data_IF_661514760191
#
_entry.id   IF_661514760191
#
_cell.length_a   1.000
_cell.length_b   1.000
_cell.length_c   1.000
_cell.angle_alpha   90.00
_cell.angle_beta   90.00
_cell.angle_gamma   90.00
#
_symmetry.space_group_name_H-M   'P 1'
#
loop_
_entity.id
_entity.type
_entity.pdbx_description
1 polymer ?
#
# COMPACT_ATOMS: atom_id res chain seq x y z
N UNK A 1 4.95 17.84 -0.36
CA UNK A 1 4.65 16.91 -1.59
C UNK A 1 5.78 16.41 -1.67
N UNK A 2 6.33 15.88 -2.78
CA UNK A 2 7.20 14.80 -3.39
C UNK A 2 7.65 16.24 -4.84
N UNK A 3 9.32 16.48 -4.40
CA UNK A 3 9.75 17.28 -5.41
C UNK A 3 10.50 15.95 -6.24
N UNK A 4 10.51 15.47 -7.44
CA UNK A 4 11.28 14.79 -8.19
C UNK A 4 11.25 15.33 -9.31
N UNK A 5 13.22 15.77 -10.13
CA UNK A 5 12.88 15.67 -11.25
C UNK A 5 12.18 16.91 -11.98
N UNK A 6 11.77 18.03 -11.42
CA UNK A 6 11.18 19.55 -12.06
C UNK A 6 9.48 19.21 -11.87
N UNK A 7 8.85 18.03 -11.17
CA UNK A 7 7.37 17.92 -11.47
C UNK A 7 7.02 18.11 -9.10
N UNK A 8 6.56 19.02 -9.21
CA UNK A 8 6.10 18.98 -7.86
C UNK A 8 4.71 18.22 -7.59
N UNK A 9 4.65 17.40 -6.91
CA UNK A 9 3.60 16.62 -6.35
C UNK A 9 3.24 16.72 -4.71
N UNK A 10 1.99 17.31 -5.05
CA UNK A 10 1.46 18.25 -4.25
C UNK A 10 0.73 16.87 -3.13
N UNK A 11 1.32 16.94 -1.13
CA UNK A 11 0.55 16.34 -0.44
C UNK A 11 -0.97 16.56 -0.49
N UNK A 12 -2.09 15.66 0.03
CA UNK A 12 -3.48 15.95 0.09
C UNK A 12 -3.53 17.04 1.25
N UNK A 13 -2.72 17.75 2.21
CA UNK A 13 -2.68 18.80 2.89
C UNK A 13 -2.38 20.17 2.38
N UNK A 14 -1.47 19.52 1.37
CA UNK A 14 -1.07 21.15 0.80
C UNK A 14 -2.45 20.87 -0.41
N UNK A 15 -2.58 19.99 -1.08
CA UNK A 15 -3.83 20.51 -2.13
C UNK A 15 -4.67 20.96 -0.99
N UNK A 16 -5.37 20.72 -0.13
CA UNK A 16 -6.28 21.07 0.54
C UNK A 16 -6.36 22.66 1.32
N UNK A 17 -5.00 22.57 1.60
CA UNK A 17 -4.88 24.37 2.47
C UNK A 17 -3.93 24.72 1.56
N UNK A 18 -3.30 24.64 0.61
CA UNK A 18 -2.35 25.26 0.12
C UNK A 18 -0.61 24.74 0.90
N UNK A 19 0.16 25.38 0.35
CA UNK A 19 1.54 25.58 0.39
C UNK A 19 1.89 25.87 1.57
N UNK A 20 1.55 25.42 3.04
CA UNK A 20 2.21 25.81 4.55
C UNK A 20 3.31 25.30 5.12
N UNK A 21 4.10 26.00 5.74
CA UNK A 21 5.14 25.60 6.54
C UNK A 21 4.58 24.47 7.35
N UNK A 22 3.62 24.40 8.29
CA UNK A 22 2.61 23.10 8.80
C UNK A 22 2.36 21.91 7.96
N UNK A 23 2.28 22.18 6.88
CA UNK A 23 1.95 21.09 5.70
C UNK A 23 3.54 20.43 4.72
N UNK A 24 4.43 21.16 5.32
CA UNK A 24 5.51 20.55 4.95
C UNK A 24 6.21 19.13 5.23
N UNK A 25 6.06 18.54 4.75
CA UNK A 25 6.59 17.38 4.53
C UNK A 25 7.74 16.85 5.94
N UNK A 26 8.50 17.53 6.50
CA UNK A 26 8.99 17.19 7.82
C UNK A 26 8.12 17.51 8.98
N UNK A 27 7.45 18.38 8.99
CA UNK A 27 6.55 18.57 10.05
C UNK A 27 5.02 17.42 10.22
N UNK A 28 4.76 17.39 9.25
CA UNK A 28 3.35 16.06 8.84
C UNK A 28 3.86 14.82 8.87
N UNK A 29 5.07 14.19 8.87
CA UNK A 29 5.78 13.12 9.25
C UNK A 29 6.14 13.28 10.94
N UNK A 30 6.57 14.09 11.71
CA UNK A 30 6.96 14.27 12.74
C UNK A 30 5.86 14.58 13.65
N UNK A 31 4.66 14.92 13.22
CA UNK A 31 3.04 14.83 13.69
C UNK A 31 2.86 13.68 13.70
N UNK A 32 3.18 13.08 12.77
CA UNK A 32 2.07 11.74 12.63
C UNK A 32 2.86 10.81 13.68
N UNK A 33 4.39 10.53 13.50
CA UNK A 33 5.01 10.12 14.49
C UNK A 33 4.84 9.75 15.93
N UNK A 34 4.60 10.71 16.38
CA UNK A 34 4.50 11.39 17.83
C UNK A 34 3.22 11.12 18.30
N UNK A 35 2.09 11.46 17.54
CA UNK A 35 1.05 11.55 17.52
C UNK A 35 0.18 9.78 17.35
N UNK A 36 0.39 9.24 16.29
CA UNK A 36 -0.04 8.08 16.01
C UNK A 36 1.16 6.88 15.98
N UNK A 37 2.06 6.94 15.14
CA UNK A 37 2.69 5.88 15.72
C UNK A 37 3.62 5.55 17.16
N UNK A 38 4.02 6.26 17.41
CA UNK A 38 4.15 6.44 19.05
C UNK A 38 2.97 5.84 19.69
N UNK A 39 1.84 5.95 19.79
CA UNK A 39 0.98 5.44 20.52
C UNK A 39 1.12 4.34 20.05
N UNK A 40 0.90 3.74 18.81
CA UNK A 40 0.38 2.58 18.19
C UNK A 40 1.61 1.52 18.55
N UNK A 41 2.68 1.95 18.68
CA UNK A 41 3.81 0.79 18.72
C UNK A 41 4.27 0.84 20.21
N UNK A 42 3.44 1.58 21.09
CA UNK A 42 3.53 1.29 22.79
C UNK A 42 2.52 0.30 22.71
N UNK A 43 1.66 -0.62 22.32
CA UNK A 43 1.38 -1.75 22.78
C UNK A 43 1.92 -2.56 23.12
N UNK A 44 1.92 -3.99 23.79
CA UNK A 44 2.92 -4.46 24.17
C UNK A 44 2.81 -6.26 23.79
N UNK A 45 1.18 -6.33 23.25
CA UNK A 45 0.69 -7.52 22.89
C UNK A 45 0.11 -7.71 21.55
N UNK A 46 0.25 -7.74 20.53
CA UNK A 46 -0.17 -8.27 19.13
C UNK A 46 -1.31 -8.52 18.72
N UNK A 47 -2.30 -9.17 19.60
CA UNK A 47 -3.57 -9.39 19.80
C UNK A 47 -4.16 -7.82 19.91
N UNK A 48 -3.95 -7.17 20.92
CA UNK A 48 -4.62 -5.92 20.56
C UNK A 48 -4.51 -5.04 18.91
N UNK A 49 -3.44 -5.47 18.04
CA UNK A 49 -3.45 -5.05 17.07
C UNK A 49 -4.22 -5.93 15.96
N UNK A 50 -5.07 -6.94 16.54
CA UNK A 50 -5.65 -7.77 15.43
C UNK A 50 -7.04 -6.60 14.82
N UNK A 51 -7.12 -5.49 15.72
CA UNK A 51 -8.23 -4.70 14.91
C UNK A 51 -7.96 -3.77 13.73
N UNK A 52 -6.80 -3.14 14.40
CA UNK A 52 -5.89 -2.07 12.91
C UNK A 52 -4.99 -3.30 12.36
N UNK A 53 -5.43 -4.54 12.15
CA UNK A 53 -4.73 -5.18 11.25
C UNK A 53 -5.77 -5.59 10.35
N UNK A 54 -7.17 -5.67 11.09
CA UNK A 54 -8.20 -6.72 10.21
C UNK A 54 -8.74 -5.10 9.18
N UNK A 55 -8.74 -4.03 9.69
CA UNK A 55 -9.13 -2.15 9.37
C UNK A 55 -8.33 -2.04 8.31
N UNK A 56 -6.87 -2.32 8.02
CA UNK A 56 -5.72 -2.43 7.14
C UNK A 56 -6.50 -3.08 6.18
N UNK A 57 -6.79 -3.99 6.14
CA UNK A 57 -6.88 -5.28 5.39
C UNK A 57 -8.55 -4.59 4.45
N UNK A 58 -9.62 -4.75 5.49
CA UNK A 58 -10.67 -3.66 5.00
C UNK A 58 -10.41 -2.77 3.72
N UNK A 59 -9.48 -1.52 4.30
CA UNK A 59 -9.18 -0.47 3.54
C UNK A 59 -8.12 -0.72 1.86
N UNK A 60 -7.63 -1.94 2.53
CA UNK A 60 -7.13 -2.21 0.99
C UNK A 60 -8.12 -2.95 0.19
N UNK A 61 -8.99 -3.76 0.74
CA UNK A 61 -10.01 -4.04 -0.19
C UNK A 61 -11.36 -2.94 -0.92
N UNK A 62 -11.22 -1.93 0.17
CA UNK A 62 -12.21 -0.32 -0.96
C UNK A 62 -11.72 -0.29 -1.70
N UNK A 63 -9.54 0.03 -1.76
CA UNK A 63 -8.88 0.42 -2.32
C UNK A 63 -9.10 -0.27 -3.76
N UNK A 64 -9.15 -1.56 -3.68
CA UNK A 64 -9.72 -2.42 -4.93
C UNK A 64 -10.67 -2.28 -5.61
N UNK A 65 -11.50 -2.39 -4.71
CA UNK A 65 -13.11 -1.77 -5.07
C UNK A 65 -13.34 -0.15 -5.57
N UNK A 66 -13.14 0.55 -5.16
CA UNK A 66 -13.07 2.19 -6.25
C UNK A 66 -12.09 2.07 -7.27
N UNK A 67 -10.88 1.70 -7.07
CA UNK A 67 -9.98 1.58 -8.69
C UNK A 67 -10.86 0.63 -9.80
N UNK A 68 -11.16 -0.65 -9.59
CA UNK A 68 -11.92 -1.47 -10.15
C UNK A 68 -13.25 -0.70 -10.33
N UNK A 69 -13.90 0.13 -9.70
CA UNK A 69 -15.08 0.58 -10.39
C UNK A 69 -14.96 1.63 -11.53
N UNK A 70 -13.78 2.33 -11.04
CA UNK A 70 -13.54 3.74 -11.83
C UNK A 70 -13.17 3.10 -13.25
N UNK A 71 -11.96 1.86 -13.20
CA UNK A 71 -11.74 1.33 -14.41
C UNK A 71 -12.78 0.77 -15.22
N UNK A 72 -13.21 -0.16 -14.68
CA UNK A 72 -14.94 -0.34 -15.44
C UNK A 72 -16.03 0.85 -15.96
N UNK A 73 -16.22 1.69 -15.31
CA UNK A 73 -16.47 2.95 -16.17
C UNK A 73 -16.02 3.30 -16.76
N UNK A 74 -14.54 3.49 -17.26
CA UNK A 74 -14.18 3.82 -18.14
C UNK A 74 -14.02 3.23 -18.91
N UNK A 75 -13.53 1.85 -18.86
CA UNK A 75 -13.41 0.88 -19.89
C UNK A 75 -15.04 0.35 -20.89
N UNK A 76 -15.85 1.08 -19.89
CA UNK A 76 -17.94 0.88 -20.73
C UNK A 76 -17.64 2.70 -21.36
N UNK A 77 -17.02 3.50 -20.88
CA UNK A 77 -17.09 4.84 -21.49
C UNK A 77 -16.44 4.71 -23.00
N UNK A 78 -15.15 3.33 -23.06
CA UNK A 78 -14.57 3.36 -24.72
C UNK A 78 -13.29 4.53 -24.42
N UNK A 79 -13.01 4.81 -23.23
CA UNK A 79 -12.26 6.11 -23.00
C UNK A 79 -10.54 5.39 -22.57
N UNK A 80 -10.51 3.80 -22.56
CA UNK A 80 -9.82 3.46 -21.95
C UNK A 80 -8.89 2.33 -23.07
N UNK A 81 -7.53 3.33 -24.15
CA UNK A 81 -7.15 1.44 -24.46
C UNK A 81 -6.56 0.31 -23.95
N UNK A 82 -7.16 -0.68 -24.76
CA UNK A 82 -7.21 -1.50 -24.38
C UNK A 82 -5.46 -2.14 -24.26
N UNK A 83 -5.16 -2.46 -22.54
CA UNK A 83 -3.60 -2.71 -22.16
C UNK A 83 -2.84 -3.50 -22.57
N UNK A 84 -1.79 -3.59 -22.94
CA UNK A 84 -0.60 -4.56 -23.56
C UNK A 84 -1.02 -5.64 -22.56
N UNK A 85 -1.46 -6.98 -22.59
CA UNK A 85 -1.27 -7.96 -21.26
C UNK A 85 -0.21 -8.23 -21.55
N UNK A 86 1.12 -8.26 -22.75
CA UNK A 86 1.97 -9.17 -22.71
C UNK A 86 3.18 -8.00 -22.72
N UNK A 87 4.36 -8.13 -22.04
CA UNK A 87 5.44 -7.56 -22.65
C UNK A 87 6.23 -7.47 -23.67
N UNK A 88 6.69 -6.35 -24.57
CA UNK A 88 7.37 -6.33 -25.70
C UNK A 88 8.75 -6.98 -25.23
N UNK A 89 8.71 -7.88 -25.97
CA UNK A 89 10.66 -8.67 -26.00
C UNK A 89 11.21 -8.44 -26.77
N UNK A 90 11.93 -7.03 -27.09
CA UNK A 90 12.69 -6.65 -28.73
C UNK A 90 14.56 -7.22 -28.23
N UNK A 91 14.33 -7.66 -26.73
CA UNK A 91 16.11 -8.16 -26.95
C UNK A 91 16.00 -8.82 -25.31
N UNK A 92 17.52 -8.81 -25.15
CA UNK A 92 18.40 -9.23 -23.78
C UNK A 92 18.02 -7.70 -22.90
N UNK A 93 17.35 -6.94 -23.19
CA UNK A 93 17.95 -5.55 -22.13
C UNK A 93 16.10 -5.68 -21.52
N UNK A 94 15.26 -6.35 -22.60
CA UNK A 94 13.69 -6.22 -22.00
C UNK A 94 13.72 -6.99 -20.57
N UNK A 95 14.17 -8.31 -20.73
CA UNK A 95 14.30 -9.59 -19.70
C UNK A 95 15.00 -8.88 -18.52
N UNK A 96 16.17 -8.05 -18.61
CA UNK A 96 16.65 -7.52 -17.62
C UNK A 96 15.96 -6.77 -16.49
N UNK A 97 15.39 -5.76 -17.29
CA UNK A 97 14.15 -4.64 -16.70
C UNK A 97 12.74 -5.99 -16.51
N UNK A 98 12.40 -6.50 -17.30
CA UNK A 98 11.43 -7.82 -16.12
C UNK A 98 12.09 -7.83 -14.90
N UNK A 99 13.28 -8.27 -14.85
CA UNK A 99 13.73 -8.74 -13.59
C UNK A 99 14.06 -8.23 -12.09
N UNK A 100 13.18 -6.87 -12.64
CA UNK A 100 13.34 -5.92 -11.52
C UNK A 100 12.18 -5.46 -10.78
N UNK A 101 11.32 -6.30 -11.63
CA UNK A 101 10.14 -6.54 -10.39
C UNK A 101 10.49 -7.66 -9.71
N UNK A 102 11.13 -8.47 -9.72
CA UNK A 102 11.61 -9.75 -8.72
C UNK A 102 11.98 -9.25 -7.18
N UNK A 103 12.57 -8.44 -7.02
CA UNK A 103 12.86 -7.34 -5.73
C UNK A 103 11.39 -7.39 -5.14
N UNK A 104 10.51 -6.48 -5.68
CA UNK A 104 9.67 -5.38 -5.64
C UNK A 104 8.61 -7.03 -5.10
N UNK A 105 7.77 -8.00 -6.01
CA UNK A 105 7.50 -9.28 -5.44
C UNK A 105 8.03 -10.04 -3.93
N UNK A 106 9.13 -10.08 -4.11
CA UNK A 106 9.97 -10.54 -2.81
C UNK A 106 9.76 -9.45 -1.88
N UNK A 107 9.39 -8.71 -1.74
CA UNK A 107 9.59 -7.81 -0.53
C UNK A 107 8.06 -7.53 -0.16
N UNK A 108 7.17 -7.88 -1.33
CA UNK A 108 5.89 -7.39 -1.62
C UNK A 108 5.31 -8.58 -0.24
N UNK A 109 6.06 -10.11 -0.41
CA UNK A 109 5.27 -11.45 0.02
C UNK A 109 6.71 -11.45 1.38
N UNK A 110 7.53 -10.32 1.90
CA UNK A 110 7.86 -10.65 3.29
C UNK A 110 7.02 -10.19 4.49
N UNK A 111 6.74 -11.83 4.91
CA UNK A 111 5.67 -11.50 6.21
C UNK A 111 6.05 -12.96 7.45
N UNK A 112 7.81 -13.23 6.48
CA UNK A 112 7.58 -14.66 7.40
C UNK A 112 8.83 -14.35 8.59
N UNK A 113 9.07 -13.14 8.85
CA UNK A 113 9.84 -13.10 10.43
C UNK A 113 8.27 -12.51 11.50
N UNK A 114 6.71 -12.52 11.24
CA UNK A 114 6.70 -12.40 11.91
C UNK A 114 5.37 -13.59 12.29
N UNK A 115 6.02 -14.66 11.63
CA UNK A 115 4.99 -16.17 11.45
C UNK A 115 5.13 -16.61 12.96
N UNK A 116 6.50 -16.46 13.38
CA UNK A 116 6.88 -16.99 14.96
C UNK A 116 6.01 -16.45 15.81
N UNK A 117 5.90 -15.10 16.15
CA UNK A 117 5.01 -14.22 16.63
C UNK A 117 3.79 -14.52 16.55
N UNK A 118 2.80 -14.29 15.02
CA UNK A 118 1.78 -15.25 15.36
C UNK A 118 1.52 -16.61 16.16
N UNK A 119 2.18 -17.24 15.69
CA UNK A 119 2.24 -19.06 16.38
C UNK A 119 2.07 -18.53 17.58
N UNK A 120 3.20 -18.14 18.42
CA UNK A 120 3.30 -17.74 19.78
C UNK A 120 1.76 -17.25 20.62
N UNK A 121 1.23 -16.42 19.78
CA UNK A 121 -0.23 -15.70 20.33
C UNK A 121 -1.41 -16.61 20.12
N UNK A 122 -1.22 -17.34 19.42
CA UNK A 122 -2.34 -19.07 18.63
C UNK A 122 -2.86 -19.67 20.23
N UNK A 123 -4.06 -19.42 20.14
CA UNK A 123 -4.72 -20.58 21.57
C UNK A 123 -4.40 -21.41 20.70
N UNK A 124 -4.52 -22.47 19.36
CA UNK A 124 -4.45 -23.43 18.89
C UNK A 124 -3.36 -23.32 17.64
N UNK A 125 -2.22 -23.82 18.31
CA UNK A 125 -0.95 -23.70 16.87
C UNK A 125 -1.18 -24.82 16.06
N UNK A 126 -2.03 -25.68 15.99
CA UNK A 126 -2.25 -26.59 14.71
C UNK A 126 -3.15 -25.88 13.29
N UNK A 127 -3.12 -24.41 13.75
CA UNK A 127 -3.83 -23.93 12.53
C UNK A 127 -3.22 -22.92 12.22
N UNK A 128 -1.85 -22.90 12.77
CA UNK A 128 -0.78 -22.05 11.36
C UNK A 128 -0.40 -22.29 10.25
N UNK A 129 -0.88 -23.51 9.66
CA UNK A 129 -0.78 -24.10 8.27
C UNK A 129 -2.11 -23.06 7.27
N UNK A 130 -3.31 -23.45 7.91
CA UNK A 130 -4.10 -22.88 7.20
C UNK A 130 -4.45 -21.52 7.43
N UNK A 131 -4.26 -20.60 8.25
CA UNK A 131 -3.87 -19.24 8.46
C UNK A 131 -3.15 -18.90 7.79
N UNK A 132 -1.86 -19.11 7.50
CA UNK A 132 -0.91 -18.90 6.44
C UNK A 132 -1.26 -19.00 5.33
N UNK A 133 -1.57 -19.85 5.37
CA UNK A 133 -2.17 -20.42 3.64
C UNK A 133 -3.96 -19.48 2.58
N UNK A 134 -4.90 -19.62 3.91
CA UNK A 134 -5.51 -18.60 3.41
C UNK A 134 -5.37 -16.62 3.28
N UNK A 135 -4.13 -16.33 4.42
CA UNK A 135 -3.55 -15.05 4.42
C UNK A 135 -2.82 -15.06 3.27
N UNK A 136 -1.93 -15.95 2.45
CA UNK A 136 -1.45 -15.43 1.08
C UNK A 136 -1.97 -15.58 0.20
N UNK A 137 -3.50 -16.39 0.50
CA UNK A 137 -4.40 -16.42 -1.13
C UNK A 137 -5.11 -15.28 -0.91
N UNK A 138 -5.52 -14.26 0.16
CA UNK A 138 -6.42 -13.58 0.94
C UNK A 138 -5.14 -12.16 -0.16
N UNK A 139 -3.77 -11.96 0.30
CA UNK A 139 -2.92 -11.23 0.25
C UNK A 139 -2.52 -11.51 -1.84
N UNK A 140 -2.68 -12.20 -2.29
CA UNK A 140 -1.94 -12.33 -3.89
C UNK A 140 -3.77 -11.81 -4.33
N UNK A 141 -4.79 -12.51 -4.00
CA UNK A 141 -5.96 -11.68 -4.53
C UNK A 141 -5.70 -10.20 -4.54
N UNK A 142 -5.98 -9.79 -2.99
CA UNK A 142 -5.67 -8.35 -3.37
C UNK A 142 -4.79 -7.62 -4.48
N UNK A 143 -3.44 -8.38 -4.51
CA UNK A 143 -2.04 -7.92 -5.08
C UNK A 143 -2.17 -7.97 -6.83
N UNK A 144 -2.86 -9.13 -7.32
CA UNK A 144 -3.63 -9.44 -8.64
C UNK A 144 -4.89 -8.64 -8.97
N UNK A 145 -5.43 -8.36 -8.01
CA UNK A 145 -6.62 -7.49 -8.08
C UNK A 145 -6.43 -5.84 -8.32
N UNK A 146 -5.61 -5.31 -7.54
CA UNK A 146 -5.07 -4.19 -7.67
C UNK A 146 -3.90 -3.45 -8.64
N UNK A 147 -3.23 -4.73 -8.97
CA UNK A 147 -2.38 -4.43 -10.28
C UNK A 147 -3.37 -4.67 -11.70
N UNK A 148 -4.08 -5.47 -11.49
CA UNK A 148 -4.91 -5.60 -12.90
C UNK A 148 -5.86 -4.09 -13.36
N UNK A 149 -6.16 -3.80 -12.44
CA UNK A 149 -7.20 -2.82 -12.48
C UNK A 149 -6.29 -1.39 -12.49
N UNK A 150 -5.16 -1.21 -11.82
CA UNK A 150 -4.56 -0.18 -11.90
C UNK A 150 -4.12 -0.27 -13.33
N UNK A 151 -3.64 -1.01 -13.75
CA UNK A 151 -3.18 -1.06 -15.01
C UNK A 151 -3.91 -1.13 -16.58
N UNK A 152 -5.37 -1.82 -15.83
CA UNK A 152 -6.46 -1.22 -16.83
C UNK A 152 -7.07 0.52 -16.39
N UNK A 153 -6.56 0.90 -15.66
CA UNK A 153 -6.92 2.55 -15.30
C UNK A 153 -6.26 3.04 -16.18
N UNK A 154 -4.83 3.19 -15.65
CA UNK A 154 -3.50 3.80 -16.56
C UNK A 154 -2.69 3.38 -17.93
N UNK A 155 -2.62 2.36 -18.22
CA UNK A 155 -2.51 2.03 -19.00
C UNK A 155 -0.51 1.93 -19.05
N UNK A 156 -0.43 2.02 -20.43
CA UNK A 156 1.65 2.75 -20.17
C UNK A 156 1.79 3.93 -19.32
N UNK A 157 0.55 4.83 -19.01
CA UNK A 157 0.93 6.00 -18.46
C UNK A 157 0.73 5.60 -16.54
N UNK A 158 1.29 3.81 -16.28
CA UNK A 158 1.21 3.68 -14.78
C UNK A 158 2.32 3.98 -14.49
N UNK A 159 2.50 4.87 -13.12
CA UNK A 159 3.69 5.05 -12.67
C UNK A 159 4.47 4.12 -11.45
N UNK A 160 5.89 4.12 -11.29
CA UNK A 160 6.40 3.08 -10.51
C UNK A 160 5.72 3.36 -9.13
N UNK A 161 4.66 4.30 -8.49
CA UNK A 161 4.38 4.41 -7.61
C UNK A 161 3.04 5.02 -8.42
N UNK A 162 1.83 3.85 -8.16
CA UNK A 162 0.26 3.82 -8.65
C UNK A 162 -0.68 5.03 -7.96
N UNK A 163 -0.12 5.32 -6.61
CA UNK A 163 -0.75 6.71 -6.24
C UNK A 163 -0.83 8.12 -6.46
N UNK A 164 0.39 8.05 -7.24
CA UNK A 164 1.02 9.01 -8.13
C UNK A 164 0.25 9.52 -9.08
N UNK A 165 -0.54 8.47 -9.83
CA UNK A 165 -1.20 8.62 -11.27
C UNK A 165 -2.47 8.83 -10.31
N UNK A 166 -3.04 8.97 -9.21
CA UNK A 166 -4.51 9.73 -8.88
C UNK A 166 -4.08 11.30 -8.40
N UNK A 167 -3.38 11.86 -8.58
CA UNK A 167 -2.74 13.06 -8.75
C UNK A 167 -3.10 13.71 -9.43
N UNK A 168 -3.92 12.92 -10.54
CA UNK A 168 -4.20 13.87 -11.72
C UNK A 168 -6.18 13.45 -12.20
N UNK A 169 -5.93 14.68 -13.01
CA UNK A 169 -7.94 14.56 -13.41
C UNK A 169 -8.24 12.90 -14.19
N UNK A 170 -8.62 12.21 -13.60
CA UNK A 170 -9.17 10.65 -14.14
C UNK A 170 -10.13 11.02 -15.30
N UNK A 171 -10.57 12.27 -15.29
CA UNK A 171 -11.61 12.24 -16.89
C UNK A 171 -12.77 11.88 -16.55
N UNK A 172 -13.28 11.78 -15.02
CA UNK A 172 -14.93 11.29 -14.73
C UNK A 172 -15.46 12.13 -14.08
N UNK A 173 -16.66 12.50 -13.79
CA UNK A 173 -17.06 13.49 -12.88
C UNK A 173 -16.84 13.20 -11.10
N UNK A 174 -16.64 14.21 -10.54
CA UNK A 174 -16.37 13.90 -9.15
C UNK A 174 -14.72 13.31 -9.55
N UNK A 175 -13.31 12.92 -10.52
CA UNK A 175 -12.26 12.39 -10.12
C UNK A 175 -11.64 13.31 -8.67
N UNK A 176 -11.31 14.17 -8.44
CA UNK A 176 -10.96 14.75 -7.58
C UNK A 176 -11.48 14.41 -6.03
N UNK A 177 -12.57 13.66 -6.18
CA UNK A 177 -12.81 13.57 -4.81
C UNK A 177 -12.79 12.17 -4.32
N UNK A 178 -12.68 11.25 -5.64
CA UNK A 178 -11.91 9.67 -5.67
C UNK A 178 -10.62 9.66 -5.00
N UNK A 179 -9.95 10.35 -5.97
CA UNK A 179 -8.43 10.39 -5.65
C UNK A 179 -8.39 11.34 -4.45
N UNK A 180 -8.43 12.05 -3.52
CA UNK A 180 -8.76 12.14 -2.21
C UNK A 180 -8.87 10.74 -1.65
N UNK A 181 -10.14 10.60 -1.66
CA UNK A 181 -10.56 9.00 -0.74
C UNK A 181 -9.37 7.95 -0.75
N UNK A 182 -9.32 7.71 -2.10
CA UNK A 182 -7.71 6.50 -2.48
C UNK A 182 -6.85 6.86 -1.80
N UNK A 183 -6.45 8.01 -1.73
CA UNK A 183 -4.85 8.63 -0.99
C UNK A 183 -4.89 8.74 0.35
N UNK A 184 -6.13 9.09 0.71
CA UNK A 184 -6.64 9.11 2.20
C UNK A 184 -6.63 7.41 2.96
N UNK A 185 -7.46 6.98 2.42
CA UNK A 185 -7.71 5.55 2.23
C UNK A 185 -6.36 5.27 2.70
N UNK A 186 -5.51 5.11 1.39
CA UNK A 186 -3.95 4.34 1.69
C UNK A 186 -3.23 5.01 2.63
N UNK A 187 -2.94 6.44 2.94
CA UNK A 187 -1.85 6.66 3.95
C UNK A 187 -2.72 6.34 5.37
N UNK A 188 -4.14 5.80 5.59
CA UNK A 188 -4.72 4.81 7.12
C UNK A 188 -4.13 3.92 6.89
N UNK A 189 -4.70 3.21 5.86
CA UNK A 189 -3.84 1.57 5.48
C UNK A 189 -2.15 1.62 5.80
N UNK A 190 -1.09 1.90 5.08
CA UNK A 190 -0.36 2.48 5.97
C UNK A 190 -0.06 2.72 7.40
N UNK A 191 -0.59 3.85 7.53
CA UNK A 191 -0.12 4.33 9.05
C UNK A 191 -0.71 3.31 10.12
N UNK A 192 -1.60 2.16 9.56
CA UNK A 192 -2.26 0.99 10.72
C UNK A 192 -1.40 -0.56 10.36
N UNK A 193 -1.02 -0.25 9.22
CA UNK A 193 0.14 -1.66 9.15
C UNK A 193 1.73 -1.45 10.27
N UNK A 194 1.82 -0.05 10.13
CA UNK A 194 3.26 0.01 10.43
C UNK A 194 3.87 -0.52 11.94
N UNK A 195 2.98 -0.18 12.96
CA UNK A 195 3.13 -1.08 14.23
C UNK A 195 3.66 -2.35 14.21
N UNK A 196 3.11 -3.21 13.34
CA UNK A 196 2.94 -4.83 13.05
C UNK A 196 4.29 -5.01 12.49
N UNK A 197 4.95 -4.12 11.54
CA UNK A 197 6.32 -4.16 10.97
C UNK A 197 7.52 -3.79 12.24
N UNK A 198 7.03 -2.85 12.90
CA UNK A 198 7.93 -2.41 13.85
C UNK A 198 7.93 -3.53 15.14
N UNK A 199 6.46 -3.66 15.71
CA UNK A 199 6.53 -4.63 16.91
C UNK A 199 7.84 -6.28 16.95
N UNK A 200 7.36 -7.04 15.61
CA UNK A 200 9.18 -7.75 15.92
C UNK A 200 10.58 -6.94 15.39
N UNK A 201 10.29 -5.88 14.80
CA UNK A 201 11.85 -4.71 15.58
C UNK A 201 11.74 -5.19 16.41
N UNK A 202 11.38 -4.39 17.53
CA UNK A 202 11.01 -4.06 18.55
C UNK A 202 11.59 -4.93 19.35
N UNK A 203 10.93 -6.37 19.49
CA UNK A 203 11.17 -7.94 19.78
C UNK A 203 12.52 -7.83 19.63
N UNK A 204 13.14 -8.56 18.51
CA UNK A 204 14.06 -8.50 17.92
C UNK A 204 15.89 -7.94 18.83
N UNK A 205 15.22 -5.98 18.82
CA UNK A 205 16.17 -5.28 19.49
C UNK A 205 16.11 -5.12 21.07
N UNK A 206 15.15 -5.33 21.66
CA UNK A 206 14.78 -5.85 23.06
C UNK A 206 15.93 -7.16 23.66
N UNK A 207 15.51 -8.42 22.55
CA UNK A 207 16.55 -9.24 22.99
C UNK A 207 17.69 -9.32 22.77
N UNK A 208 18.16 -8.71 21.85
CA UNK A 208 20.11 -8.03 21.43
C UNK A 208 20.77 -7.48 22.76
N UNK A 209 19.47 -6.05 23.19
CA UNK A 209 20.24 -5.33 23.76
C UNK A 209 19.52 -5.72 25.66
N UNK A 210 19.01 -6.35 26.16
CA UNK A 210 18.47 -6.69 26.92
C UNK A 210 18.72 -8.82 27.00
N UNK A 211 19.59 -9.68 26.99
CA UNK A 211 19.82 -10.97 26.85
C UNK A 211 19.32 -11.52 28.00
#
# INVERSE_FOLDING_TARGET
GTSSTGVHHRGILEGWFGAHLWNSRAIVLLATTLFVFAPLVSFKRLDSLRYTSALSVALAVVFVVITAGIAIIKLFNGTVAMPKLFPELDGLSSIWKLFTAVPVLVTAYICHYNVHSIDNELEDRTQIKPIVRTSLFLCSSVYIATSFFAYLLFGEGTLDDVLANFDANLGIPFSSVFDDIVRVSYAAHVMLVFPIVFFALRLNLDGLLFP
#
